data_IF_382531994269
#
_entry.id   IF_382531994269
#
_cell.length_a   1.000
_cell.length_b   1.000
_cell.length_c   1.000
_cell.angle_alpha   90.00
_cell.angle_beta   90.00
_cell.angle_gamma   90.00
#
_symmetry.space_group_name_H-M   'P 1'
#
loop_
_entity.id
_entity.type
_entity.pdbx_description
1 polymer ?
#
# COMPACT_ATOMS: atom_id res chain seq x y z
N UNK A 1 2.84 9.63 -10.01
CA UNK A 1 2.23 9.00 -8.13
C UNK A 1 1.33 8.75 -7.87
N UNK A 2 0.62 7.40 -7.75
CA UNK A 2 -0.65 7.00 -7.53
C UNK A 2 -0.55 7.34 -6.07
N UNK A 3 -1.99 7.88 -5.26
CA UNK A 3 -2.58 7.15 -4.05
C UNK A 3 -2.92 6.41 -3.70
N UNK A 4 -3.05 5.45 -2.28
CA UNK A 4 -4.02 4.66 -2.25
C UNK A 4 -4.34 4.74 -0.21
N UNK A 5 -5.66 4.71 -0.37
CA UNK A 5 -5.95 4.98 1.10
C UNK A 5 -5.95 3.45 1.61
N UNK A 6 -5.15 2.66 2.61
CA UNK A 6 -5.55 1.59 3.18
C UNK A 6 -6.68 1.54 4.88
N UNK A 7 -7.62 1.02 4.45
CA UNK A 7 -8.44 0.57 5.14
C UNK A 7 -7.76 0.07 6.53
N UNK A 8 -7.71 0.37 7.94
CA UNK A 8 -7.09 -0.41 9.17
C UNK A 8 -5.70 0.20 9.04
N UNK A 9 -5.36 1.17 8.71
CA UNK A 9 -3.69 1.44 8.60
C UNK A 9 -4.22 3.20 9.58
N UNK A 10 -3.41 2.75 10.87
CA UNK A 10 -3.94 4.29 11.63
C UNK A 10 -2.46 4.63 12.41
N UNK A 11 -2.42 5.50 13.41
CA UNK A 11 -1.56 5.90 14.34
C UNK A 11 -1.68 4.89 15.50
N UNK A 12 -1.88 3.81 15.93
CA UNK A 12 -2.12 2.45 16.47
C UNK A 12 -1.16 1.59 15.61
N UNK A 13 -1.04 1.21 13.88
CA UNK A 13 -0.64 0.34 13.31
C UNK A 13 0.87 0.16 13.61
N UNK A 14 1.19 -0.66 14.07
CA UNK A 14 2.11 -1.31 14.67
C UNK A 14 3.45 -1.76 13.35
N UNK A 15 4.82 -1.11 13.75
CA UNK A 15 5.78 -1.31 12.52
C UNK A 15 5.76 -2.35 11.76
N UNK A 16 5.80 -3.56 12.65
CA UNK A 16 5.72 -4.66 11.99
C UNK A 16 4.17 -4.94 10.99
N UNK A 17 3.39 -4.66 10.93
CA UNK A 17 1.82 -4.41 10.21
C UNK A 17 2.36 -3.48 9.03
N UNK A 18 3.36 -2.49 9.22
CA UNK A 18 3.75 -1.46 8.26
C UNK A 18 4.51 -2.36 7.69
N UNK A 19 5.47 -2.85 7.64
CA UNK A 19 6.95 -3.86 7.08
C UNK A 19 5.82 -5.09 6.19
N UNK A 20 5.14 -5.45 7.04
CA UNK A 20 4.24 -6.41 6.00
C UNK A 20 3.71 -5.82 4.90
N UNK A 21 2.71 -4.45 5.00
CA UNK A 21 2.44 -3.64 3.82
C UNK A 21 3.89 -3.88 3.08
N UNK A 22 4.46 -2.63 3.26
CA UNK A 22 5.76 -2.22 2.28
C UNK A 22 6.29 -3.46 1.41
N UNK A 23 6.75 -4.67 2.24
CA UNK A 23 7.05 -6.11 1.80
C UNK A 23 6.16 -6.32 0.78
N UNK A 24 4.81 -6.86 1.02
CA UNK A 24 4.03 -6.94 0.22
C UNK A 24 3.76 -6.34 -1.11
N UNK A 25 3.75 -4.73 -1.16
CA UNK A 25 4.08 -4.12 -2.20
C UNK A 25 5.61 -3.76 -3.00
N UNK A 26 6.31 -3.96 -1.89
CA UNK A 26 7.15 -4.58 -2.66
C UNK A 26 7.65 -5.71 -3.87
N UNK A 27 6.65 -6.69 -3.38
CA UNK A 27 6.87 -7.56 -4.18
C UNK A 27 6.01 -7.41 -5.92
N UNK A 28 4.98 -6.17 -5.91
CA UNK A 28 4.59 -6.08 -6.94
C UNK A 28 5.85 -5.00 -8.04
N UNK A 29 5.62 -6.14 -9.25
CA UNK A 29 6.13 -5.28 -10.16
C UNK A 29 5.41 -4.38 -10.77
N UNK A 30 6.51 -3.43 -10.70
CA UNK A 30 5.82 -1.71 -11.36
C UNK A 30 5.93 -0.94 -10.36
N UNK A 31 5.49 -1.01 -8.61
CA UNK A 31 5.89 -0.70 -7.52
C UNK A 31 7.40 0.07 -7.17
N UNK A 32 7.45 1.16 -7.04
CA UNK A 32 8.71 1.79 -6.57
C UNK A 32 8.31 3.38 -5.85
N UNK A 33 9.11 3.47 -4.50
CA UNK A 33 9.21 4.97 -3.86
C UNK A 33 8.07 4.58 -2.77
N UNK A 34 7.31 3.44 -2.03
CA UNK A 34 6.38 2.90 -1.28
C UNK A 34 6.92 4.38 0.20
N UNK A 35 5.48 5.15 0.23
CA UNK A 35 5.15 5.80 1.46
C UNK A 35 4.49 5.80 2.40
N UNK A 36 4.13 5.13 3.68
CA UNK A 36 3.42 5.23 4.35
C UNK A 36 2.87 6.96 5.47
N UNK A 37 1.63 6.72 5.02
CA UNK A 37 1.10 8.10 6.18
C UNK A 37 0.02 7.47 6.75
N UNK A 38 1.02 7.01 7.86
CA UNK A 38 0.21 6.57 9.21
C UNK A 38 -1.35 7.67 9.73
N UNK A 39 -0.60 9.04 9.77
CA UNK A 39 -1.82 10.04 10.14
C UNK A 39 -2.96 10.20 9.25
N UNK A 40 -3.20 9.61 8.28
CA UNK A 40 -4.22 9.80 7.18
C UNK A 40 -4.80 8.81 7.02
N UNK A 41 -4.00 7.38 7.44
CA UNK A 41 -4.37 6.44 7.02
C UNK A 41 -4.20 5.89 5.70
N UNK A 42 -2.65 6.46 5.08
CA UNK A 42 -2.76 5.92 3.40
C UNK A 42 -1.60 5.37 3.02
N UNK A 43 -1.39 4.75 1.91
CA UNK A 43 -0.04 4.67 1.49
C UNK A 43 -0.55 5.13 0.09
N UNK A 44 0.85 5.90 0.06
CA UNK A 44 1.55 6.21 -1.37
C UNK A 44 2.56 5.56 -1.78
N UNK A 45 2.81 5.09 -3.02
CA UNK A 45 3.57 4.64 -3.29
C UNK A 45 3.70 5.18 -4.99
N UNK A 46 5.12 5.31 -5.28
CA UNK A 46 5.76 5.85 -6.81
C UNK A 46 5.22 4.12 -7.76
N UNK A 47 4.73 4.17 -8.75
CA UNK A 47 4.44 3.22 -10.09
C UNK A 47 5.55 3.76 -11.16
N UNK A 48 6.98 2.70 -10.97
CA UNK A 48 7.32 2.52 -12.45
C UNK A 48 7.38 2.17 -13.60
N UNK A 49 6.77 2.96 -14.69
CA UNK A 49 6.73 1.63 -15.99
C UNK A 49 4.75 1.84 -15.81
N UNK A 50 4.64 0.38 -16.96
CA UNK A 50 3.07 0.31 -17.16
C UNK A 50 2.13 0.01 -15.48
N UNK A 51 1.23 0.65 -15.57
CA UNK A 51 0.68 0.94 -14.33
C UNK A 51 0.47 -0.93 -13.52
N UNK A 52 0.70 -0.92 -12.30
CA UNK A 52 0.65 -2.35 -11.81
C UNK A 52 -0.78 -2.39 -11.66
N UNK A 53 -1.44 -3.71 -12.21
CA UNK A 53 -3.22 -4.05 -11.94
C UNK A 53 -3.13 -3.70 -10.59
N UNK A 54 -4.60 -2.71 -10.48
CA UNK A 54 -4.87 -2.33 -9.17
C UNK A 54 -5.34 -4.19 -8.21
N UNK A 55 -6.00 -4.87 -8.74
CA UNK A 55 -5.84 -6.03 -8.27
C UNK A 55 -4.88 -7.12 -7.67
N UNK A 56 -4.00 -6.73 -8.29
CA UNK A 56 -2.52 -7.20 -8.02
C UNK A 56 -1.68 -6.67 -6.07
N UNK A 57 -2.52 -5.27 -6.14
CA UNK A 57 -1.83 -4.08 -5.16
C UNK A 57 -2.69 -4.25 -3.79
N UNK A 58 -4.53 -4.75 -4.38
CA UNK A 58 -5.38 -5.12 -3.89
C UNK A 58 -5.18 -6.64 -3.34
N UNK A 59 -4.82 -7.65 -3.33
CA UNK A 59 -4.33 -9.12 -3.33
C UNK A 59 -2.83 -8.29 -2.50
N UNK A 60 -1.91 -7.87 -2.15
CA UNK A 60 -0.71 -7.69 -1.87
C UNK A 60 -1.39 -7.07 -0.22
N UNK A 61 -2.56 -5.83 0.02
CA UNK A 61 -2.88 -5.22 0.98
C UNK A 61 -3.45 -6.37 1.63
N UNK A 62 -4.62 -6.99 1.01
CA UNK A 62 -5.45 -8.55 1.75
C UNK A 62 -4.54 -8.93 2.32
N UNK A 63 -3.47 -9.43 1.77
CA UNK A 63 -2.36 -10.33 2.18
C UNK A 63 -1.37 -9.77 3.73
N UNK A 64 -1.67 -8.85 3.96
CA UNK A 64 -1.31 -8.10 4.95
C UNK A 64 -2.03 -7.67 6.05
N UNK A 65 -3.72 -8.52 5.59
CA UNK A 65 -4.51 -8.06 6.97
C UNK A 65 -4.91 -6.68 6.36
N UNK A 66 -4.98 -6.35 5.43
CA UNK A 66 -5.84 -5.01 5.08
C UNK A 66 -6.25 -4.52 3.77
N UNK A 67 -6.97 -3.36 3.93
CA UNK A 67 -8.00 -3.16 2.46
C UNK A 67 -7.66 -2.24 1.64
N UNK A 68 -7.24 -2.52 0.36
CA UNK A 68 -7.00 -1.14 -0.13
C UNK A 68 -7.94 -0.63 -0.59
N UNK A 69 -8.37 0.67 -0.28
CA UNK A 69 -9.52 1.78 -0.94
C UNK A 69 -8.65 2.19 -1.94
N UNK A 70 -9.27 2.46 -3.09
CA UNK A 70 -8.96 3.65 -4.52
C UNK A 70 -9.62 4.98 -3.70
N UNK A 71 -8.41 5.64 -3.37
CA UNK A 71 -8.91 7.43 -3.36
C UNK A 71 -8.35 7.99 -4.26
N UNK A 72 -9.58 8.39 -5.23
CA UNK A 72 -9.40 9.64 -6.09
C UNK A 72 -8.35 10.44 -6.32
#
# INVERSE_FOLDING_TARGET
MQRYVVSGLGPNTSQAEQDKLVSAFGTVKGVKDIALALDRHEITFGIAGPEPKAKLLEAACASAGFKLGARM
#
